data_IF_028721014700
#
_entry.id   IF_028721014700
#
_cell.length_a   1.000
_cell.length_b   1.000
_cell.length_c   1.000
_cell.angle_alpha   90.00
_cell.angle_beta   90.00
_cell.angle_gamma   90.00
#
_symmetry.space_group_name_H-M   'P 1'
#
loop_
_entity.id
_entity.type
_entity.pdbx_description
1 polymer ?
#
# COMPACT_ATOMS: atom_id res chain seq x y z
N UNK A 1 14.98 -55.10 17.27
CA UNK A 1 16.01 -54.36 16.95
C UNK A 1 16.49 -53.35 17.98
N UNK A 2 17.55 -53.47 18.65
CA UNK A 2 18.02 -52.44 19.83
C UNK A 2 17.76 -51.23 19.33
N UNK A 3 17.25 -50.04 20.21
CA UNK A 3 17.35 -48.34 20.00
C UNK A 3 18.69 -48.39 19.38
N UNK A 4 19.67 -48.83 19.61
CA UNK A 4 21.67 -48.22 19.65
C UNK A 4 21.55 -48.54 18.12
N UNK A 5 21.20 -50.16 17.69
CA UNK A 5 21.45 -50.39 16.08
C UNK A 5 20.71 -49.02 15.44
N UNK A 6 19.46 -48.88 15.79
CA UNK A 6 18.54 -47.84 14.85
C UNK A 6 19.16 -46.83 14.43
N UNK A 7 19.48 -46.57 15.66
CA UNK A 7 20.27 -45.14 15.29
C UNK A 7 21.75 -45.18 15.01
N UNK A 8 22.70 -45.88 15.21
CA UNK A 8 23.75 -45.67 13.96
C UNK A 8 23.27 -46.15 12.53
N UNK A 9 22.37 -46.75 12.10
CA UNK A 9 21.36 -47.08 11.06
C UNK A 9 21.42 -45.85 10.42
N UNK A 10 20.28 -44.96 11.35
CA UNK A 10 20.61 -43.44 10.92
C UNK A 10 21.61 -42.27 10.32
N UNK A 11 22.68 -42.72 10.57
CA UNK A 11 24.08 -42.47 10.37
C UNK A 11 25.06 -43.22 9.85
N UNK A 12 24.40 -44.12 8.63
CA UNK A 12 25.21 -45.11 7.60
C UNK A 12 25.02 -43.87 6.52
N UNK A 13 26.36 -43.87 5.92
CA UNK A 13 26.65 -43.11 4.72
C UNK A 13 25.54 -43.09 3.41
N UNK A 14 25.08 -44.29 3.31
CA UNK A 14 23.87 -44.26 2.19
C UNK A 14 22.84 -43.94 2.80
N UNK A 15 22.22 -43.88 4.28
CA UNK A 15 21.36 -43.31 4.27
C UNK A 15 21.38 -42.16 4.71
N UNK A 16 21.93 -41.59 5.05
CA UNK A 16 22.40 -40.07 4.77
C UNK A 16 22.01 -39.47 3.38
N UNK A 17 22.80 -40.23 2.61
CA UNK A 17 22.40 -40.03 1.38
C UNK A 17 21.19 -39.77 0.25
N UNK A 18 20.73 -41.08 0.36
CA UNK A 18 18.85 -41.31 0.30
C UNK A 18 18.30 -40.12 1.04
N UNK A 19 18.68 -39.61 2.49
CA UNK A 19 17.46 -38.77 2.99
C UNK A 19 17.79 -37.39 1.90
N UNK A 20 19.54 -36.97 1.58
CA UNK A 20 19.96 -35.57 1.10
C UNK A 20 18.95 -35.84 -0.38
N UNK A 21 18.83 -36.84 -1.06
CA UNK A 21 18.16 -37.03 -2.12
C UNK A 21 16.53 -36.99 -2.01
N UNK A 22 16.17 -37.40 -1.08
CA UNK A 22 14.72 -37.05 -0.73
C UNK A 22 14.35 -35.96 -0.66
N UNK A 23 15.19 -35.15 0.12
CA UNK A 23 15.39 -33.45 -0.01
C UNK A 23 15.67 -33.07 -0.74
N UNK A 24 16.37 -33.05 -1.76
CA UNK A 24 16.60 -32.73 -2.83
C UNK A 24 15.25 -32.38 -3.48
N UNK A 25 14.74 -34.10 -3.88
CA UNK A 25 13.40 -33.85 -5.14
C UNK A 25 12.24 -33.22 -4.03
N UNK A 26 12.09 -33.72 -2.68
CA UNK A 26 11.02 -32.57 -2.51
C UNK A 26 11.06 -31.37 -2.71
N UNK A 27 12.58 -30.27 -1.98
CA UNK A 27 12.40 -29.08 -2.50
C UNK A 27 12.72 -28.72 -3.65
N UNK A 28 13.02 -29.35 -5.25
CA UNK A 28 12.84 -29.18 -6.66
C UNK A 28 10.71 -29.14 -7.13
N UNK A 29 10.57 -30.30 -6.12
CA UNK A 29 9.13 -29.78 -6.43
C UNK A 29 8.28 -28.89 -5.79
N UNK A 30 8.71 -28.20 -4.85
CA UNK A 30 8.18 -26.69 -4.07
C UNK A 30 8.76 -26.13 -5.16
N UNK A 31 9.68 -25.70 -5.49
CA UNK A 31 10.08 -24.85 -6.69
C UNK A 31 9.18 -24.80 -7.90
N UNK A 32 9.08 -25.86 -8.48
CA UNK A 32 7.99 -26.54 -9.72
C UNK A 32 6.68 -25.49 -9.13
N UNK A 33 6.14 -25.87 -7.91
CA UNK A 33 5.25 -25.31 -7.81
C UNK A 33 5.17 -23.66 -7.31
N UNK A 34 6.01 -23.01 -6.80
CA UNK A 34 6.54 -21.82 -6.55
C UNK A 34 6.43 -21.01 -8.14
N UNK A 35 7.31 -21.70 -9.08
CA UNK A 35 7.33 -20.79 -10.40
C UNK A 35 5.96 -21.13 -11.52
N UNK A 36 5.06 -22.07 -11.05
CA UNK A 36 4.02 -22.26 -11.53
C UNK A 36 3.37 -21.30 -11.03
N UNK A 37 2.79 -20.52 -9.66
CA UNK A 37 2.67 -19.56 -8.97
C UNK A 37 3.08 -17.88 -9.66
N UNK A 38 4.23 -17.76 -9.90
CA UNK A 38 4.79 -16.52 -10.12
C UNK A 38 4.45 -16.21 -11.92
N UNK A 39 3.95 -17.76 -12.36
CA UNK A 39 3.39 -17.32 -13.87
C UNK A 39 2.35 -17.43 -14.12
N UNK A 40 1.20 -17.44 -12.92
CA UNK A 40 0.04 -17.09 -12.90
C UNK A 40 -0.38 -15.49 -13.54
N UNK A 41 -1.02 -15.57 -14.50
CA UNK A 41 -2.07 -13.98 -14.71
C UNK A 41 -2.88 -13.81 -13.64
N UNK A 42 -1.97 -13.54 -12.69
CA UNK A 42 -3.62 -12.50 -12.08
C UNK A 42 -4.81 -11.90 -12.16
N UNK A 43 -4.13 -11.09 -13.41
CA UNK A 43 -5.30 -10.17 -13.51
C UNK A 43 -6.59 -11.14 -14.07
N UNK A 44 -6.35 -12.32 -14.72
CA UNK A 44 -7.42 -13.42 -15.28
C UNK A 44 -7.98 -13.71 -13.66
N UNK A 45 -7.34 -14.14 -12.96
CA UNK A 45 -8.14 -14.99 -11.86
C UNK A 45 -8.20 -14.61 -10.79
N UNK A 46 -7.98 -13.20 -10.62
CA UNK A 46 -8.36 -12.28 -9.05
C UNK A 46 -9.44 -12.31 -8.38
N UNK A 47 -10.28 -12.51 -9.42
CA UNK A 47 -11.89 -12.35 -9.26
C UNK A 47 -12.94 -13.72 -8.52
N UNK A 48 -11.85 -15.27 -9.25
CA UNK A 48 -12.18 -16.21 -8.65
C UNK A 48 -11.41 -16.89 -7.35
N UNK A 49 -10.38 -16.25 -7.02
CA UNK A 49 -9.30 -16.55 -6.19
C UNK A 49 -10.02 -16.17 -4.79
N UNK A 50 -9.66 -16.36 -3.43
CA UNK A 50 -10.01 -16.12 -2.09
C UNK A 50 -8.85 -14.82 -1.99
N UNK A 51 -8.65 -13.76 -1.31
CA UNK A 51 -7.55 -12.83 -0.71
C UNK A 51 -6.61 -13.51 -0.40
N UNK A 52 -6.37 -14.80 0.72
CA UNK A 52 -5.32 -15.84 1.04
C UNK A 52 -4.61 -16.12 -0.25
N UNK A 53 -5.70 -16.81 -0.85
CA UNK A 53 -4.68 -17.05 -2.02
C UNK A 53 -3.99 -16.41 -3.39
N UNK A 54 -4.91 -15.08 -3.54
CA UNK A 54 -4.21 -13.56 -4.21
C UNK A 54 -2.63 -13.15 -3.59
N UNK A 55 -2.89 -13.38 -2.23
CA UNK A 55 -2.25 -13.23 -1.28
C UNK A 55 -0.50 -14.12 -1.66
N UNK A 56 -0.69 -15.44 -1.87
CA UNK A 56 0.17 -16.46 -2.25
C UNK A 56 0.56 -15.82 -3.73
N UNK A 57 0.21 -15.82 -4.57
CA UNK A 57 0.63 -15.16 -5.83
C UNK A 57 1.28 -14.12 -5.73
N UNK A 58 0.69 -13.26 -4.92
CA UNK A 58 1.56 -11.86 -4.85
C UNK A 58 2.58 -11.83 -4.26
N UNK A 59 3.17 -12.91 -3.34
CA UNK A 59 4.10 -13.18 -2.36
C UNK A 59 5.51 -13.77 -3.38
N UNK A 60 5.03 -14.59 -4.39
CA UNK A 60 5.72 -15.54 -5.50
C UNK A 60 6.18 -14.65 -6.06
N UNK A 61 5.44 -13.85 -6.99
CA UNK A 61 5.30 -12.78 -7.84
C UNK A 61 6.46 -11.75 -7.17
N UNK A 62 6.56 -11.12 -6.22
CA UNK A 62 7.10 -9.73 -5.94
C UNK A 62 7.80 -10.39 -5.02
N UNK A 63 7.90 -10.75 -3.82
CA UNK A 63 8.40 -11.08 -2.47
C UNK A 63 7.71 -10.49 -1.65
N UNK A 64 8.06 -11.12 -0.47
CA UNK A 64 7.58 -10.43 0.96
C UNK A 64 7.86 -9.00 1.39
N UNK A 65 9.30 -8.91 0.68
CA UNK A 65 9.58 -7.24 1.30
C UNK A 65 8.77 -6.66 0.36
N UNK A 66 8.92 -6.53 -0.99
CA UNK A 66 8.99 -5.54 -2.25
C UNK A 66 7.58 -5.96 -2.03
N UNK A 67 6.37 -6.55 -1.52
CA UNK A 67 5.05 -6.25 -1.28
C UNK A 67 4.67 -5.55 -0.28
N UNK A 68 5.42 -6.02 1.25
CA UNK A 68 5.01 -5.10 2.13
C UNK A 68 5.79 -3.86 2.48
N UNK A 69 6.50 -3.40 1.72
CA UNK A 69 6.90 -1.91 0.88
C UNK A 69 5.72 -1.22 -0.17
N UNK A 70 5.21 -2.34 -0.74
CA UNK A 70 4.49 -1.43 -2.37
C UNK A 70 3.32 -1.27 -1.17
N UNK A 71 2.52 -2.28 0.13
CA UNK A 71 1.80 -1.87 0.60
C UNK A 71 1.67 -0.57 1.55
N UNK A 72 2.78 -0.43 1.93
CA UNK A 72 2.60 0.90 3.16
C UNK A 72 3.08 1.88 2.32
N UNK A 73 3.67 1.81 1.44
CA UNK A 73 3.52 3.02 0.21
C UNK A 73 2.34 3.39 0.12
N UNK A 74 1.31 2.45 -0.78
CA UNK A 74 -0.20 2.33 -1.35
C UNK A 74 -1.23 3.14 0.08
N UNK A 75 -0.67 2.19 1.34
CA UNK A 75 -1.57 2.98 2.75
C UNK A 75 -1.29 4.23 3.22
N UNK A 76 0.32 4.92 2.45
CA UNK A 76 0.59 5.76 3.04
C UNK A 76 0.18 7.04 2.29
N UNK A 77 -0.56 6.79 1.13
CA UNK A 77 -0.84 8.04 -0.08
C UNK A 77 -2.23 7.72 0.04
N UNK A 78 -3.03 8.70 0.06
CA UNK A 78 -4.46 8.65 0.52
C UNK A 78 -5.42 9.12 -1.10
N UNK A 79 -6.49 7.77 -0.71
CA UNK A 79 -7.15 7.77 -1.93
C UNK A 79 -8.37 9.06 -2.38
N UNK A 80 -8.06 9.81 -1.76
CA UNK A 80 -8.59 10.78 -1.65
C UNK A 80 -7.63 11.92 -2.98
N UNK A 81 -6.11 11.72 -2.98
CA UNK A 81 -5.58 11.84 -4.56
C UNK A 81 -5.99 11.32 -5.76
N UNK A 82 -7.41 11.98 -6.11
CA UNK A 82 -8.24 11.39 -6.95
C UNK A 82 -7.20 12.08 -8.61
N UNK A 83 -5.94 13.01 -8.66
CA UNK A 83 -6.22 13.80 -9.57
C UNK A 83 -5.12 12.95 -10.60
N UNK A 84 -5.82 13.07 -11.71
CA UNK A 84 -5.00 12.82 -13.29
C UNK A 84 -4.41 14.60 -13.81
N UNK A 85 -2.78 13.89 -14.59
CA UNK A 85 -1.90 15.11 -14.63
C UNK A 85 -1.71 14.05 -16.46
N UNK A 86 -1.52 14.54 -17.04
CA UNK A 86 -1.03 14.07 -18.65
C UNK A 86 -1.26 12.74 -18.86
N UNK A 87 -2.95 12.50 -18.29
CA UNK A 87 -3.01 11.05 -17.76
C UNK A 87 -2.68 9.74 -17.08
N UNK A 88 -1.96 10.38 -16.05
CA UNK A 88 -1.08 9.38 -15.25
C UNK A 88 -1.96 10.04 -14.01
N UNK A 89 -2.00 8.87 -13.08
CA UNK A 89 -2.62 9.26 -11.25
C UNK A 89 -1.83 9.88 -10.56
N UNK A 90 -1.98 10.88 -10.35
CA UNK A 90 -0.76 11.30 -9.28
C UNK A 90 -0.62 11.19 -8.08
N UNK A 91 -1.67 10.10 -7.42
CA UNK A 91 -1.77 9.07 -6.43
C UNK A 91 -0.51 8.12 -6.81
N UNK A 92 -0.63 7.62 -8.03
CA UNK A 92 -0.15 6.32 -8.09
C UNK A 92 1.67 6.57 -8.61
N UNK A 93 1.86 7.88 -8.38
CA UNK A 93 2.64 8.86 -9.22
C UNK A 93 3.53 8.85 -7.72
N UNK A 94 2.81 9.23 -7.02
CA UNK A 94 3.23 9.24 -5.30
C UNK A 94 3.44 8.26 -4.64
N UNK A 95 3.12 7.13 -4.99
CA UNK A 95 3.16 5.72 -4.69
C UNK A 95 4.58 5.21 -5.02
N UNK A 96 5.21 5.36 -6.48
CA UNK A 96 6.05 4.77 -7.08
C UNK A 96 7.07 5.76 -6.70
N UNK A 97 7.30 7.17 -6.29
CA UNK A 97 8.43 7.84 -5.45
C UNK A 97 8.29 7.12 -4.42
N UNK A 98 7.91 6.94 -3.10
CA UNK A 98 7.44 6.31 -2.19
C UNK A 98 8.03 5.19 -2.21
N UNK A 99 7.64 4.36 -2.87
CA UNK A 99 7.89 2.96 -3.35
C UNK A 99 9.70 3.10 -3.36
N UNK A 100 10.11 3.77 -4.50
CA UNK A 100 11.64 3.65 -5.37
C UNK A 100 12.47 3.88 -3.96
N UNK A 101 12.06 5.43 -3.06
CA UNK A 101 13.17 5.51 -2.44
C UNK A 101 13.28 4.55 -0.94
N UNK A 102 12.25 3.60 -0.62
CA UNK A 102 12.42 2.60 0.43
C UNK A 102 12.76 1.39 -0.04
N UNK A 103 12.56 1.39 -1.21
CA UNK A 103 12.78 -0.06 -2.03
C UNK A 103 14.56 0.05 -2.02
N UNK A 104 15.13 -0.70 -1.67
CA UNK A 104 16.87 -1.04 -1.82
C UNK A 104 17.21 -1.12 -2.79
N UNK A 105 16.53 -2.65 -3.59
CA UNK A 105 16.73 -3.38 -4.25
C UNK A 105 16.42 -3.65 -5.58
N UNK A 106 14.89 -3.17 -5.82
CA UNK A 106 14.08 -3.60 -6.61
C UNK A 106 13.73 -2.08 -7.09
N UNK A 107 13.66 -1.94 -8.65
CA UNK A 107 12.85 -0.91 -9.68
C UNK A 107 11.98 -1.43 -9.80
N UNK A 108 10.96 -0.74 -9.67
CA UNK A 108 9.28 -1.28 -10.37
C UNK A 108 9.00 -0.20 -11.37
N UNK A 109 8.34 -0.61 -12.34
CA UNK A 109 7.84 0.38 -13.46
C UNK A 109 6.87 0.93 -12.83
N UNK A 110 5.77 2.17 -13.30
CA UNK A 110 5.19 2.95 -12.53
C UNK A 110 3.87 2.08 -13.13
N UNK A 111 3.55 1.24 -13.79
CA UNK A 111 2.79 0.78 -14.95
C UNK A 111 2.45 -0.31 -14.12
N UNK A 112 3.73 -1.23 -13.28
CA UNK A 112 3.50 -2.43 -12.72
C UNK A 112 3.08 -1.79 -11.08
N UNK A 113 3.85 -0.48 -10.64
CA UNK A 113 3.35 -0.15 -9.46
C UNK A 113 1.87 0.10 -9.48
N UNK A 114 0.99 0.51 -10.48
CA UNK A 114 -0.40 0.66 -11.16
C UNK A 114 -0.97 -0.23 -10.95
N UNK A 115 -0.91 -1.34 -11.31
CA UNK A 115 -1.30 -2.99 -11.72
C UNK A 115 -0.97 -3.33 -10.13
N UNK A 116 -0.16 -3.68 -9.63
CA UNK A 116 -0.68 -4.57 -8.01
C UNK A 116 -0.62 -3.72 -7.09
N UNK A 117 -0.90 -2.31 -7.03
CA UNK A 117 -1.53 -1.67 -5.80
C UNK A 117 -3.54 -1.38 -6.35
N UNK A 118 -3.53 -1.84 -7.48
CA UNK A 118 -5.25 -2.16 -8.36
C UNK A 118 -5.82 -3.09 -7.58
N UNK A 119 -4.67 -4.15 -7.42
CA UNK A 119 -5.22 -5.52 -7.45
C UNK A 119 -5.34 -5.86 -5.77
N UNK A 120 -4.20 -4.61 -5.10
CA UNK A 120 -4.32 -5.50 -3.94
C UNK A 120 -5.82 -4.43 -3.22
N UNK A 121 -5.90 -3.78 -3.87
CA UNK A 121 -6.60 -2.59 -3.09
C UNK A 121 -8.64 -3.17 -3.79
N UNK A 122 -8.42 -3.85 -4.70
CA UNK A 122 -9.35 -4.23 -4.98
C UNK A 122 -9.92 -5.57 -4.36
N UNK A 123 -8.58 -6.55 -4.12
CA UNK A 123 -8.78 -8.03 -3.55
C UNK A 123 -7.95 -8.42 -2.03
N UNK A 124 -7.22 -7.50 -1.71
CA UNK A 124 -7.08 -7.65 -0.40
C UNK A 124 -7.15 -6.59 0.73
N UNK A 125 -8.00 -6.46 0.93
CA UNK A 125 -8.49 -5.32 1.54
C UNK A 125 -8.09 -5.23 3.41
N UNK A 126 -7.76 -6.10 3.53
CA UNK A 126 -7.16 -6.34 5.07
C UNK A 126 -5.47 -6.29 5.11
N UNK A 127 -4.33 -6.41 4.20
CA UNK A 127 -3.45 -5.85 3.90
C UNK A 127 -3.48 -3.73 4.53
N UNK A 128 -4.57 -3.15 4.71
CA UNK A 128 -4.45 -2.05 4.76
C UNK A 128 -5.12 -1.52 6.21
N UNK A 129 -5.16 -2.80 7.15
CA UNK A 129 -5.02 -2.22 8.79
C UNK A 129 -4.20 -1.81 9.89
N UNK A 130 -2.95 -1.55 8.96
CA UNK A 130 -2.03 -1.52 10.03
C UNK A 130 -1.20 0.09 9.44
N UNK A 131 -1.20 1.08 10.30
CA UNK A 131 -0.33 2.16 9.54
C UNK A 131 1.27 2.10 10.59
N UNK A 132 2.01 2.06 9.59
CA UNK A 132 3.41 1.98 10.41
C UNK A 132 4.38 3.79 9.51
N UNK A 133 4.95 4.51 9.64
CA UNK A 133 5.60 5.80 9.28
C UNK A 133 6.99 5.33 9.18
N UNK A 134 7.61 5.37 7.86
CA UNK A 134 8.91 5.54 7.38
C UNK A 134 9.98 6.59 7.84
N UNK A 135 10.98 6.35 8.71
CA UNK A 135 11.90 7.60 8.53
C UNK A 135 12.55 8.09 7.39
N UNK A 136 12.50 7.04 6.53
CA UNK A 136 13.24 7.31 5.51
C UNK A 136 12.39 8.71 4.38
N UNK A 137 11.08 8.71 4.87
CA UNK A 137 10.30 9.66 4.12
C UNK A 137 10.57 11.33 4.06
N UNK A 138 11.31 11.15 5.23
CA UNK A 138 11.72 12.93 5.61
C UNK A 138 12.64 13.02 4.65
N UNK A 139 13.44 12.27 3.81
CA UNK A 139 14.24 12.79 2.95
C UNK A 139 13.57 12.78 1.43
N UNK A 140 12.58 12.53 0.83
CA UNK A 140 11.55 12.87 0.26
C UNK A 140 11.14 14.13 0.05
N UNK A 141 10.65 14.20 1.53
CA UNK A 141 9.97 15.71 1.72
C UNK A 141 10.94 16.88 1.44
N UNK A 142 12.45 16.63 1.52
CA UNK A 142 13.29 17.72 0.80
C UNK A 142 13.44 17.82 -0.25
N UNK A 143 13.50 17.00 -0.89
CA UNK A 143 13.66 17.15 -2.34
C UNK A 143 12.31 17.37 -3.03
N UNK A 144 11.63 17.42 -2.61
CA UNK A 144 10.38 17.80 -3.69
C UNK A 144 9.56 18.98 -3.19
N UNK A 145 8.59 19.42 -4.01
CA UNK A 145 7.06 20.31 -3.80
C UNK A 145 6.45 20.12 -2.41
N UNK A 146 6.39 19.36 -1.93
CA UNK A 146 4.99 18.44 -1.15
C UNK A 146 5.77 17.73 -0.02
N UNK A 147 4.95 17.55 0.94
CA UNK A 147 5.31 16.92 1.86
C UNK A 147 5.32 14.93 1.97
N UNK A 148 5.78 14.60 1.58
CA UNK A 148 5.51 12.72 2.06
C UNK A 148 5.55 11.93 3.60
N UNK A 149 5.38 13.24 4.39
CA UNK A 149 5.64 12.78 5.86
C UNK A 149 3.96 12.26 6.42
N UNK A 150 3.24 13.44 6.08
CA UNK A 150 1.93 13.13 6.30
C UNK A 150 1.01 14.01 6.27
N UNK A 151 -0.15 13.36 5.29
CA UNK A 151 -1.14 14.21 4.31
C UNK A 151 -2.36 13.96 5.42
N UNK A 152 -2.92 15.45 5.38
CA UNK A 152 -3.87 16.29 5.74
C UNK A 152 -5.01 16.39 4.19
N UNK A 153 -5.63 15.12 5.19
CA UNK A 153 -7.16 15.34 4.04
C UNK A 153 -8.39 15.47 4.59
N UNK A 154 -9.56 15.95 3.77
CA UNK A 154 -10.81 15.85 4.56
C UNK A 154 -11.26 14.56 4.92
N UNK A 155 -11.96 14.88 6.10
CA UNK A 155 -12.43 13.72 7.17
C UNK A 155 -13.31 12.90 6.25
N UNK A 156 -13.67 13.34 4.67
CA UNK A 156 -15.13 12.54 4.12
C UNK A 156 -14.50 12.30 3.01
N UNK A 157 -14.78 11.10 2.29
CA UNK A 157 -14.99 10.44 0.69
C UNK A 157 -16.05 10.89 -0.28
N UNK A 158 -17.46 11.39 0.26
CA UNK A 158 -18.15 11.65 -0.48
C UNK A 158 -18.64 13.52 -0.27
N UNK A 159 -19.65 13.86 -1.15
CA UNK A 159 -20.18 15.38 -0.72
C UNK A 159 -21.26 14.99 0.44
N UNK A 160 -21.22 15.79 1.37
CA UNK A 160 -22.41 15.88 2.48
C UNK A 160 -23.71 16.20 2.03
N UNK A 161 -23.38 17.09 1.05
CA UNK A 161 -24.76 17.18 0.33
C UNK A 161 -25.98 16.62 -0.19
N UNK A 162 -25.04 16.06 -1.69
CA UNK A 162 -25.19 14.93 -2.48
C UNK A 162 -25.06 13.58 -2.34
N UNK A 163 -24.31 13.29 -1.89
CA UNK A 163 -23.52 12.21 -1.76
C UNK A 163 -22.31 11.76 -3.10
N UNK A 164 -22.43 12.33 -3.54
CA UNK A 164 -21.39 11.80 -5.09
C UNK A 164 -20.30 12.11 -4.78
N UNK A 165 -19.10 11.54 -4.98
CA UNK A 165 -17.49 11.67 -5.24
C UNK A 165 -17.34 13.02 -5.36
N UNK A 166 -16.06 13.18 -4.73
CA UNK A 166 -15.47 14.65 -4.44
C UNK A 166 -14.20 14.62 -5.23
N UNK A 167 -13.78 15.54 -5.96
CA UNK A 167 -12.32 15.59 -6.49
C UNK A 167 -11.71 16.52 -5.96
N UNK A 168 -10.26 16.67 -5.98
CA UNK A 168 -8.85 17.40 -5.95
C UNK A 168 -9.34 18.88 -6.44
N UNK A 169 -9.59 19.81 -5.27
CA UNK A 169 -9.43 21.32 -5.98
C UNK A 169 -8.54 21.89 -6.28
N UNK A 170 -7.46 21.67 -5.34
CA UNK A 170 -6.31 22.14 -5.78
C UNK A 170 -4.70 20.98 -6.09
N UNK A 171 -3.54 21.19 -6.19
CA UNK A 171 -2.48 20.29 -5.98
C UNK A 171 -2.62 20.59 -4.31
N UNK A 172 -1.66 19.08 -4.18
CA UNK A 172 -1.58 19.33 -2.66
C UNK A 172 -0.48 20.42 -2.16
N UNK A 173 -0.66 21.05 -0.98
CA UNK A 173 0.08 22.51 -0.54
C UNK A 173 0.66 21.82 0.62
N UNK A 174 2.40 22.02 0.91
CA UNK A 174 3.33 22.10 1.56
C UNK A 174 3.03 22.71 2.79
N UNK A 175 2.17 22.04 3.74
CA UNK A 175 2.18 22.77 5.28
C UNK A 175 2.69 22.56 5.76
N UNK A 176 3.00 23.07 7.51
CA UNK A 176 3.73 22.41 8.89
C UNK A 176 2.41 22.40 9.66
N UNK A 177 2.05 21.20 9.98
CA UNK A 177 1.12 20.49 11.59
C UNK A 177 1.93 20.57 13.17
N UNK A 178 1.66 21.99 13.63
CA UNK A 178 2.05 21.86 14.90
C UNK A 178 1.38 20.80 15.77
N UNK A 179 2.06 20.12 16.56
CA UNK A 179 2.04 18.89 17.18
C UNK A 179 2.48 18.78 18.49
N UNK A 180 1.98 18.38 19.90
CA UNK A 180 3.11 18.81 21.11
C UNK A 180 4.62 18.17 20.79
N UNK A 181 4.60 17.42 20.04
CA UNK A 181 6.11 17.30 19.54
C UNK A 181 7.26 18.18 19.01
N UNK A 182 6.06 19.21 18.53
CA UNK A 182 6.48 20.25 17.26
C UNK A 182 6.24 20.18 15.71
N UNK A 183 7.08 20.64 15.17
CA UNK A 183 5.92 20.95 14.35
C UNK A 183 6.39 19.80 12.99
N UNK A 184 5.41 19.30 12.07
CA UNK A 184 5.68 18.19 11.24
C UNK A 184 5.48 18.66 9.79
N UNK A 185 5.91 18.44 8.76
CA UNK A 185 6.09 18.38 7.43
C UNK A 185 4.79 17.93 6.83
N UNK A 186 3.76 18.38 6.02
CA UNK A 186 2.62 17.66 5.98
C UNK A 186 2.35 18.20 4.12
N UNK A 187 1.69 17.30 3.63
CA UNK A 187 0.85 18.01 2.46
C UNK A 187 -0.83 17.89 2.69
N UNK A 188 -1.36 18.93 2.32
CA UNK A 188 -2.62 19.68 2.70
C UNK A 188 -3.36 19.14 1.33
N UNK A 189 -4.72 18.39 1.09
CA UNK A 189 -5.40 17.98 0.29
C UNK A 189 -6.86 19.07 0.60
N UNK A 190 -6.92 19.39 -0.24
CA UNK A 190 -8.45 20.13 -0.34
C UNK A 190 -9.38 19.72 -1.77
N UNK A 191 -10.61 18.97 -1.11
CA UNK A 191 -11.84 18.71 -2.11
C UNK A 191 -12.61 19.32 -2.67
N UNK A 192 -13.18 19.38 -3.63
CA UNK A 192 -14.84 19.76 -4.08
C UNK A 192 -15.79 18.70 -4.39
N UNK A 193 -16.71 19.32 -4.21
CA UNK A 193 -18.11 18.62 -5.47
C UNK A 193 -18.24 19.71 -6.55
N UNK A 194 -17.83 19.04 -7.25
CA UNK A 194 -17.80 19.98 -8.70
C UNK A 194 -20.06 20.14 -9.13
N UNK A 195 -20.67 19.53 -8.71
CA UNK A 195 -22.27 19.52 -8.72
C UNK A 195 -23.05 20.24 -7.67
N UNK A 196 -22.07 20.39 -6.50
CA UNK A 196 -22.81 21.53 -5.46
C UNK A 196 -21.92 22.54 -4.89
N UNK A 197 -20.73 22.75 -6.03
CA UNK A 197 -20.12 23.69 -5.44
C UNK A 197 -19.24 23.85 -3.89
N UNK A 198 -19.23 22.56 -3.19
CA UNK A 198 -19.24 22.85 -2.11
C UNK A 198 -18.02 22.55 -1.81
N UNK A 199 -16.69 23.12 -1.04
CA UNK A 199 -15.24 22.77 -1.29
C UNK A 199 -15.11 22.16 0.49
N UNK A 200 -14.15 21.27 0.43
CA UNK A 200 -13.97 20.55 1.59
C UNK A 200 -12.19 20.85 2.11
N UNK A 201 -12.04 21.15 3.19
CA UNK A 201 -10.89 20.94 3.59
C UNK A 201 -10.36 20.24 4.88
N UNK A 202 -9.48 20.35 5.41
CA UNK A 202 -9.07 19.28 7.05
C UNK A 202 -9.80 20.04 7.74
N UNK A 203 -10.08 21.21 8.42
CA UNK A 203 -11.29 21.12 9.48
C UNK A 203 -12.27 21.60 9.41
N UNK A 204 -12.50 22.27 7.87
CA UNK A 204 -14.44 22.62 7.62
C UNK A 204 -14.55 22.08 6.36
N UNK A 205 -15.92 22.74 5.97
CA UNK A 205 -16.18 22.55 4.20
C UNK A 205 -16.90 24.13 4.05
N UNK A 206 -17.38 24.25 2.87
CA UNK A 206 -17.80 25.86 2.61
C UNK A 206 -18.44 24.85 1.85
N UNK A 207 -20.19 25.68 1.94
CA UNK A 207 -21.40 25.72 0.55
C UNK A 207 -21.53 27.19 0.39
N UNK A 208 -22.98 27.33 -0.23
CA UNK A 208 -23.00 28.49 -0.84
C UNK A 208 -23.80 29.37 0.42
N UNK A 209 -24.04 28.89 1.44
CA UNK A 209 -24.12 29.45 3.04
C UNK A 209 -23.28 29.82 3.64
N UNK A 210 -22.15 29.63 3.14
CA UNK A 210 -20.85 29.79 4.28
C UNK A 210 -20.10 28.77 4.36
N UNK A 211 -19.04 29.00 5.84
CA UNK A 211 -17.90 27.67 6.17
C UNK A 211 -18.67 26.81 7.24
N UNK A 212 -18.78 25.37 7.34
CA UNK A 212 -19.44 24.81 7.95
C UNK A 212 -17.83 23.94 8.87
N UNK A 213 -18.18 23.34 10.12
CA UNK A 213 -17.53 22.54 10.63
C UNK A 213 -18.16 21.13 10.20
N UNK A 214 -17.36 19.87 10.21
CA UNK A 214 -17.77 18.68 10.12
C UNK A 214 -18.62 18.20 11.62
N UNK A 215 -19.73 17.17 10.84
CA UNK A 215 -19.93 16.27 11.86
C UNK A 215 -19.54 15.61 12.77
N UNK A 216 -19.92 15.82 14.50
CA UNK A 216 -19.30 15.52 15.55
C UNK A 216 -18.92 13.80 15.17
N UNK A 217 -19.89 13.27 14.11
CA UNK A 217 -19.80 11.76 14.15
C UNK A 217 -18.57 11.36 12.72
N UNK A 218 -18.39 12.42 12.07
CA UNK A 218 -17.79 12.16 11.00
C UNK A 218 -15.78 12.40 11.46
N UNK A 219 -15.56 11.01 11.44
CA UNK A 219 -14.39 11.00 12.28
C UNK A 219 -13.03 11.67 11.14
N UNK A 220 -12.71 12.27 12.28
CA UNK A 220 -11.47 13.98 11.92
C UNK A 220 -10.20 12.93 12.58
N UNK A 221 -9.10 12.37 11.46
CA UNK A 221 -7.88 12.50 11.68
C UNK A 221 -7.10 13.31 12.01
N UNK A 222 -7.44 14.36 12.98
CA UNK A 222 -6.51 15.89 13.16
C UNK A 222 -5.84 15.74 14.08
N UNK A 223 -6.39 15.28 15.20
CA UNK A 223 -5.52 14.89 16.78
C UNK A 223 -5.11 13.45 17.02
N UNK A 224 -3.47 13.52 16.81
CA UNK A 224 -2.95 12.60 17.65
C UNK A 224 -2.02 13.12 18.58
#
# INVERSE_FOLDING_TARGET
MSKKKRVAVSFDLESVKHRMREEDVYADGIRKHLDALRNVDIKRVASTLKEAEILQVLVCKLGVETLETLRKAAQHVPRNICRVVNEKSLRIDYIHKIFTLVSTNVNMAIQDVEFYVNIMESYCPSLFLTQDVDDKLLELTKSENMSFIKFLTPPVSACLRCGKSLTMRNYPAKVKLFSVNGPIPCSKITLECRDCSCAYGVCNFSNKEGTHLYPIDTKVNIVE
#
